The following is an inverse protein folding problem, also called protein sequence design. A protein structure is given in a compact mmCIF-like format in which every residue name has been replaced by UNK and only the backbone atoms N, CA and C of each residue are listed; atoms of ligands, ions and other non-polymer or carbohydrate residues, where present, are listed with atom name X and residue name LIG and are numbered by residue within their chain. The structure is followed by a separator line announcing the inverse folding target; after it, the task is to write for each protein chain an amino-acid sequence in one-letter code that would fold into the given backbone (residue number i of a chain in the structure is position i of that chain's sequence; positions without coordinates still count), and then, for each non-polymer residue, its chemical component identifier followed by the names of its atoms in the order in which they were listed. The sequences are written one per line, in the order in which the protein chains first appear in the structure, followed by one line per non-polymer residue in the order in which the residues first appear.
data_IF_383587653565
#
_entry.id   IF_383587653565
#
_cell.length_a   1.000
_cell.length_b   1.000
_cell.length_c   1.000
_cell.angle_alpha   90.00
_cell.angle_beta   90.00
_cell.angle_gamma   90.00
#
_symmetry.space_group_name_H-M   'P 1'
#
loop_
_entity.id
_entity.type
_entity.pdbx_description
1 polymer ?
#
# COMPACT_ATOMS: atom_id res chain seq x y z
N UNK A 1 -18.27 -0.04 -6.58
CA UNK A 1 -16.99 0.69 -6.20
C UNK A 1 -15.70 0.13 -5.41
N UNK A 2 -14.79 1.14 -6.08
CA UNK A 2 -13.62 0.49 -6.30
C UNK A 2 -12.55 1.09 -5.01
N UNK A 3 -11.90 0.20 -4.41
CA UNK A 3 -11.23 0.42 -3.47
C UNK A 3 -9.60 0.43 -3.36
N UNK A 4 -8.90 1.16 -3.36
CA UNK A 4 -7.41 0.75 -3.24
C UNK A 4 -6.95 1.35 -2.45
N UNK A 5 -5.84 -0.23 -2.32
CA UNK A 5 -4.67 -0.52 -0.83
C UNK A 5 -3.63 0.19 -1.50
N UNK A 6 -2.88 0.92 -0.73
CA UNK A 6 -1.41 1.40 -1.15
C UNK A 6 -0.62 1.24 0.18
N UNK A 7 0.89 0.14 0.07
CA UNK A 7 1.52 -0.22 1.73
C UNK A 7 2.71 -0.15 0.95
N UNK A 8 3.93 0.28 1.35
CA UNK A 8 5.21 -0.29 1.11
C UNK A 8 5.47 -1.29 2.28
N UNK A 9 5.12 -1.97 2.83
CA UNK A 9 4.60 -3.00 3.78
C UNK A 9 4.42 -4.34 3.17
N UNK A 10 4.79 -4.54 2.67
CA UNK A 10 4.15 -5.94 1.71
C UNK A 10 5.15 -6.51 1.17
N UNK A 11 6.08 -7.69 1.65
CA UNK A 11 7.20 -8.53 1.60
C UNK A 11 7.17 -9.96 1.73
N UNK A 12 7.36 -10.75 1.53
CA UNK A 12 7.29 -12.28 2.11
C UNK A 12 7.68 -12.34 3.30
N UNK A 13 8.65 -11.55 4.04
CA UNK A 13 8.82 -11.83 5.69
C UNK A 13 7.69 -10.61 6.46
N UNK A 14 6.68 -9.98 5.81
CA UNK A 14 6.05 -8.75 6.63
C UNK A 14 4.85 -9.69 7.44
N UNK A 15 5.11 -11.23 6.77
CA UNK A 15 3.82 -11.98 8.15
C UNK A 15 2.50 -11.44 7.70
N UNK A 16 2.28 -10.78 8.91
CA UNK A 16 0.75 -10.44 9.36
C UNK A 16 -0.22 -9.18 8.30
N UNK A 17 1.05 -8.31 7.85
CA UNK A 17 0.46 -7.31 7.21
C UNK A 17 0.47 -8.09 5.79
N UNK A 18 0.87 -8.76 5.01
CA UNK A 18 0.85 -9.63 3.85
C UNK A 18 -0.49 -10.53 3.68
N UNK A 19 -0.75 -11.54 5.08
CA UNK A 19 -1.79 -12.09 5.14
C UNK A 19 -3.10 -11.05 4.80
N UNK A 20 -3.06 -10.41 5.97
CA UNK A 20 -4.30 -9.47 5.94
C UNK A 20 -4.72 -8.76 4.55
N UNK A 21 -3.60 -8.55 3.61
CA UNK A 21 -4.09 -7.49 2.91
C UNK A 21 -4.37 -8.63 1.85
N UNK A 22 -3.83 -9.77 1.88
CA UNK A 22 -3.88 -11.58 0.50
C UNK A 22 -5.49 -11.44 1.03
N UNK A 23 -5.82 -11.53 2.11
CA UNK A 23 -7.36 -12.30 2.43
C UNK A 23 -8.15 -10.94 2.10
N UNK A 24 -8.09 -9.58 2.66
CA UNK A 24 -8.97 -8.53 1.76
C UNK A 24 -8.80 -8.81 0.10
N UNK A 25 -7.89 -8.86 0.14
CA UNK A 25 -8.43 -8.57 -1.79
C UNK A 25 -8.51 -9.59 -2.00
N UNK A 26 -9.06 -10.41 -1.85
CA UNK A 26 -9.11 -12.12 -2.29
C UNK A 26 -10.82 -11.68 -1.89
N UNK A 27 -11.23 -11.23 -0.72
CA UNK A 27 -12.70 -11.16 -0.44
C UNK A 27 -13.54 -9.90 -1.15
N UNK A 28 -12.65 -9.04 -1.24
CA UNK A 28 -12.91 -7.94 -1.98
C UNK A 28 -13.61 -8.00 -3.14
N UNK A 29 -12.41 -8.65 -4.04
CA UNK A 29 -12.22 -9.06 -5.51
C UNK A 29 -13.82 -9.59 -6.00
N UNK A 30 -14.33 -10.86 -4.62
CA UNK A 30 -15.53 -11.63 -5.09
C UNK A 30 -17.11 -11.04 -4.72
N UNK A 31 -16.83 -9.82 -4.05
CA UNK A 31 -18.57 -9.02 -4.01
C UNK A 31 -18.57 -8.43 -4.89
N UNK A 32 -19.77 -8.61 -5.87
CA UNK A 32 -20.36 -8.20 -6.73
C UNK A 32 -20.58 -6.45 -6.13
N UNK A 33 -20.39 -6.01 -7.51
CA UNK A 33 -20.27 -4.22 -7.28
C UNK A 33 -18.63 -3.72 -6.74
N UNK A 34 -17.98 -4.41 -6.94
CA UNK A 34 -16.42 -4.29 -5.46
C UNK A 34 -15.35 -4.33 -6.64
N UNK A 35 -14.91 -3.71 -6.30
CA UNK A 35 -13.39 -3.75 -7.18
C UNK A 35 -12.10 -3.75 -5.96
N UNK A 36 -11.15 -4.22 -5.92
CA UNK A 36 -10.36 -3.98 -5.78
C UNK A 36 -8.73 -4.22 -5.93
N UNK A 37 -7.66 -2.83 -5.67
CA UNK A 37 -6.64 -2.63 -6.60
C UNK A 37 -5.60 -2.65 -5.01
N UNK A 38 -4.94 -3.73 -5.59
CA UNK A 38 -3.59 -3.21 -4.30
C UNK A 38 -2.06 -2.97 -5.22
N UNK A 39 -1.44 -1.71 -4.70
CA UNK A 39 -0.24 -1.42 -5.01
C UNK A 39 0.75 -1.66 -3.87
N UNK A 40 1.63 -2.00 -4.35
CA UNK A 40 2.81 -3.07 -3.41
C UNK A 40 4.51 -2.66 -3.71
N UNK A 41 5.15 -2.83 -3.27
CA UNK A 41 6.37 -2.63 -3.95
C UNK A 41 7.31 -3.81 -4.44
N UNK A 42 7.54 -3.39 -5.83
CA UNK A 42 8.13 -4.97 -6.07
C UNK A 42 9.81 -4.76 -6.93
N UNK A 43 10.21 -5.83 -7.66
CA UNK A 43 11.81 -5.43 -8.72
C UNK A 43 11.14 -5.05 -9.33
N UNK A 44 10.31 -5.25 -10.25
CA UNK A 44 9.47 -4.80 -11.33
C UNK A 44 8.08 -4.65 -11.77
N UNK A 45 7.61 -3.29 -12.30
CA UNK A 45 6.87 -3.08 -12.77
C UNK A 45 5.93 -4.48 -13.36
N UNK A 46 4.39 -5.17 -12.58
CA UNK A 46 3.83 -5.98 -12.63
C UNK A 46 2.60 -5.84 -12.54
N UNK A 47 1.38 -6.46 -13.05
CA UNK A 47 0.55 -6.34 -12.64
C UNK A 47 -0.32 -7.53 -12.90
N UNK A 48 -0.91 -8.42 -11.78
CA UNK A 48 -1.98 -9.45 -11.72
C UNK A 48 -2.83 -9.01 -10.71
N UNK A 49 -4.03 -10.20 -11.36
CA UNK A 49 -5.00 -9.96 -10.43
C UNK A 49 -5.50 -8.41 -9.53
N UNK A 50 -5.01 -7.57 -9.98
CA UNK A 50 -5.32 -7.03 -9.25
C UNK A 50 -3.88 -6.13 -8.46
N UNK A 51 -3.09 -6.82 -8.53
CA UNK A 51 -2.15 -6.50 -7.51
C UNK A 51 -1.09 -5.57 -8.44
N UNK A 52 -0.69 -4.77 -7.98
CA UNK A 52 0.24 -3.84 -8.80
C UNK A 52 1.67 -3.65 -8.33
N UNK A 53 2.39 -3.80 -8.73
CA UNK A 53 4.07 -3.80 -8.05
C UNK A 53 4.49 -2.79 -8.95
N UNK A 54 5.31 -1.87 -7.55
CA UNK A 54 5.96 -0.48 -8.24
C UNK A 54 7.29 -0.97 -8.07
N UNK A 55 7.86 -0.65 -9.48
CA UNK A 55 9.51 -0.58 -8.99
C UNK A 55 9.91 0.01 -7.64
N UNK A 56 11.08 -0.92 -6.87
CA UNK A 56 11.32 -0.03 -5.87
C UNK A 56 12.92 -0.64 -5.16
N UNK A 57 13.64 -0.07 -4.95
CA UNK A 57 14.74 -0.72 -4.39
C UNK A 57 14.79 -1.39 -2.96
N UNK A 58 15.52 -2.67 -3.43
CA UNK A 58 15.83 -3.69 -1.95
C UNK A 58 16.56 -2.98 -1.07
N UNK A 59 16.07 -3.32 0.44
CA UNK A 59 17.00 -2.79 1.13
C UNK A 59 18.19 -3.95 1.72
N UNK A 60 19.82 -3.41 1.39
CA UNK A 60 20.20 -4.47 1.70
C UNK A 60 20.26 -5.30 3.02
N UNK A 61 19.46 -5.41 4.19
CA UNK A 61 19.49 -6.67 5.11
C UNK A 61 17.89 -5.93 5.03
N UNK A 62 17.03 -5.86 4.37
CA UNK A 62 15.45 -5.95 4.47
C UNK A 62 14.46 -7.36 4.59
N UNK A 63 15.23 -8.08 4.16
CA UNK A 63 14.42 -9.18 4.51
C UNK A 63 13.80 -9.60 3.39
N UNK A 64 13.67 -8.42 2.73
CA UNK A 64 12.92 -8.88 1.31
C UNK A 64 11.94 -7.74 1.16
N UNK A 65 12.31 -6.47 2.23
CA UNK A 65 11.60 -5.45 2.16
C UNK A 65 12.50 -4.44 1.21
N UNK A 66 11.28 -3.25 0.39
CA UNK A 66 11.26 -2.27 -0.83
C UNK A 66 10.95 -1.17 -0.21
N UNK A 67 12.17 -0.20 -0.61
CA UNK A 67 12.17 0.85 0.15
C UNK A 67 11.53 1.86 -1.34
N UNK A 68 10.36 2.29 -1.55
CA UNK A 68 9.89 3.29 -2.31
C UNK A 68 10.55 4.47 -2.57
N UNK A 69 11.28 5.20 -3.50
CA UNK A 69 12.29 6.45 -3.71
C UNK A 69 11.40 7.40 -4.48
N UNK A 70 10.69 7.09 -5.23
CA UNK A 70 9.62 7.76 -6.40
C UNK A 70 8.30 7.73 -6.10
N UNK A 71 7.89 9.02 -5.97
CA UNK A 71 6.23 8.85 -5.85
C UNK A 71 5.89 9.02 -6.69
N UNK A 72 6.14 9.78 -7.98
CA UNK A 72 5.55 9.57 -9.57
C UNK A 72 4.52 8.28 -9.58
N UNK A 73 5.20 7.14 -10.05
CA UNK A 73 5.04 5.69 -10.55
C UNK A 73 3.60 5.63 -9.13
N UNK A 74 4.01 5.89 -8.55
CA UNK A 74 2.28 5.56 -7.48
C UNK A 74 1.24 6.22 -7.47
N UNK A 75 1.08 7.65 -7.92
CA UNK A 75 0.82 8.23 -8.09
C UNK A 75 0.04 8.57 -9.57
N UNK A 76 0.69 7.82 -10.49
CA UNK A 76 -0.15 7.61 -11.99
C UNK A 76 -0.25 6.55 -11.90
N UNK A 77 -0.33 5.27 -10.90
CA UNK A 77 -0.66 4.19 -11.24
C UNK A 77 -2.56 4.40 -10.39
N UNK A 78 -2.43 5.09 -9.37
CA UNK A 78 -3.52 5.76 -8.72
C UNK A 78 -4.33 6.46 -9.50
N UNK A 79 -3.70 7.69 -10.16
CA UNK A 79 -4.80 8.24 -11.24
C UNK A 79 -5.55 7.57 -11.99
N UNK A 80 -4.74 6.55 -12.61
CA UNK A 80 -5.11 5.75 -13.91
C UNK A 80 -6.12 5.14 -13.43
N UNK A 81 -6.45 4.41 -12.14
CA UNK A 81 -7.09 3.53 -11.58
C UNK A 81 -8.44 3.83 -11.39
N UNK A 82 -8.36 5.32 -10.90
CA UNK A 82 -9.48 6.29 -10.44
C UNK A 82 -10.09 5.66 -9.25
N UNK A 83 -9.49 5.44 -8.68
CA UNK A 83 -10.43 4.49 -7.63
C UNK A 83 -11.43 5.37 -6.76
N UNK A 84 -12.55 5.05 -6.04
CA UNK A 84 -13.28 5.74 -4.78
C UNK A 84 -12.92 6.01 -3.81
N UNK A 85 -12.14 4.91 -3.24
CA UNK A 85 -11.14 5.23 -1.79
C UNK A 85 -9.96 4.90 -2.03
N UNK A 86 -9.52 5.59 -1.26
CA UNK A 86 -7.68 4.77 -0.86
C UNK A 86 -7.67 4.88 0.17
N UNK A 87 -6.94 3.27 0.43
CA UNK A 87 -6.48 3.07 2.56
C UNK A 87 -5.26 3.01 2.37
N UNK A 88 -4.57 3.64 2.89
CA UNK A 88 -2.94 3.84 2.76
C UNK A 88 -2.79 2.78 4.30
N UNK A 89 -1.91 1.72 3.81
CA UNK A 89 -1.18 0.94 5.31
C UNK A 89 0.00 1.41 5.97
N UNK A 90 0.43 2.85 5.60
CA UNK A 90 1.64 3.09 6.01
C UNK A 90 1.83 4.60 6.37
N UNK A 91 2.46 5.33 7.25
CA UNK A 91 2.41 6.93 6.67
C UNK A 91 3.73 7.39 6.22
N UNK A 92 4.40 6.86 5.01
CA UNK A 92 5.59 7.15 4.65
C UNK A 92 5.46 7.23 2.84
N UNK A 93 6.15 7.32 2.27
CA UNK A 93 5.78 7.56 0.70
C UNK A 93 4.44 7.30 0.30
N UNK A 94 4.01 6.07 0.22
CA UNK A 94 2.63 5.64 -0.11
C UNK A 94 1.57 6.55 0.66
N UNK A 95 1.94 7.14 1.33
CA UNK A 95 0.64 8.18 2.21
C UNK A 95 0.99 9.27 1.44
N UNK A 96 1.88 9.69 1.08
CA UNK A 96 2.32 11.15 0.58
C UNK A 96 1.72 10.57 -0.99
N UNK A 97 1.93 9.72 -1.57
CA UNK A 97 1.41 9.46 -3.23
C UNK A 97 0.02 9.11 -2.88
N UNK A 98 -0.80 8.41 -1.97
CA UNK A 98 -2.09 9.09 -1.94
C UNK A 98 -2.82 10.42 -1.65
N UNK A 99 -1.91 10.85 -1.01
CA UNK A 99 -2.87 12.64 -0.95
C UNK A 99 -2.41 13.55 -1.96
N UNK A 100 -1.21 13.03 -2.62
CA UNK A 100 -0.64 13.44 -4.23
C UNK A 100 -2.05 13.44 -5.12
N UNK A 101 -2.42 12.17 -5.37
CA UNK A 101 -3.49 11.29 -6.03
C UNK A 101 -4.91 12.18 -5.70
N UNK A 102 -5.08 12.22 -4.28
CA UNK A 102 -6.05 12.71 -4.07
C UNK A 102 -6.35 14.21 -4.22
N UNK A 103 -5.51 14.92 -5.01
CA UNK A 103 -6.10 16.34 -5.36
C UNK A 103 -6.11 16.26 -6.52
N UNK A 104 -6.20 15.38 -7.10
CA UNK A 104 -6.94 15.46 -8.90
C UNK A 104 -7.88 14.39 -8.67
N UNK A 105 -7.53 13.52 -8.20
CA UNK A 105 -9.22 12.57 -7.77
C UNK A 105 -10.33 13.13 -6.89
N UNK A 106 -9.82 13.67 -6.07
CA UNK A 106 -11.25 14.37 -5.12
C UNK A 106 -11.80 13.19 -4.61
N UNK A 107 -11.42 11.77 -4.25
CA UNK A 107 -11.37 10.72 -3.25
C UNK A 107 -11.14 10.78 -1.83
N UNK A 108 -12.08 9.68 -0.74
CA UNK A 108 -11.15 10.12 0.53
C UNK A 108 -10.04 9.19 0.56
N UNK A 109 -9.09 9.73 1.68
CA UNK A 109 -7.99 8.72 1.87
C UNK A 109 -7.86 8.52 3.16
N UNK A 110 -7.83 7.33 3.42
CA UNK A 110 -7.93 6.62 5.24
C UNK A 110 -6.73 5.78 5.62
N UNK A 111 -6.60 5.77 6.31
CA UNK A 111 -5.18 5.44 7.10
C UNK A 111 -5.60 4.00 8.07
N UNK A 112 -4.76 3.10 7.38
CA UNK A 112 -5.21 1.97 8.36
C UNK A 112 -3.85 1.42 8.55
N UNK A 113 -2.77 1.53 9.70
CA UNK A 113 -1.66 1.13 10.52
C UNK A 113 -1.66 -0.15 11.10
N UNK A 114 -0.68 -1.20 10.04
CA UNK A 114 -0.79 -2.35 11.17
C UNK A 114 0.59 -2.72 11.93
N UNK A 115 1.30 -1.51 11.98
CA UNK A 115 2.02 -1.11 13.29
C UNK A 115 1.92 0.35 13.52
N UNK A 116 2.03 0.67 14.90
CA UNK A 116 1.92 1.68 15.95
C UNK A 116 3.91 2.05 15.74
N UNK A 117 4.01 2.69 15.07
CA UNK A 117 6.09 2.96 14.98
C UNK A 117 6.01 3.26 16.21
N UNK A 118 5.09 4.85 17.10
CA UNK A 118 5.72 5.52 17.86
C UNK A 118 5.20 4.84 19.12
N UNK A 119 4.72 3.93 19.23
CA UNK A 119 3.94 3.33 20.74
C UNK A 119 5.21 1.96 20.85
N UNK A 120 5.69 1.42 19.46
CA UNK A 120 6.82 0.46 19.87
C UNK A 120 7.66 1.20 20.09
N UNK A 121 8.41 2.02 19.22
CA UNK A 121 9.30 3.09 20.02
C UNK A 121 9.25 3.39 21.56
N UNK A 122 8.28 4.07 21.91
CA UNK A 122 7.86 4.32 23.31
C UNK A 122 8.06 3.21 24.57
N UNK A 123 7.56 2.10 23.98
CA UNK A 123 7.85 0.47 24.33
C UNK A 123 9.21 0.18 25.07
N UNK A 124 9.63 0.49 24.05
CA UNK A 124 11.17 -0.18 23.90
C UNK A 124 11.99 0.94 24.62
N UNK A 125 11.74 2.28 24.88
CA UNK A 125 12.37 2.94 25.54
C UNK A 125 12.38 2.75 26.75
N UNK A 126 11.11 1.90 27.47
CA UNK A 126 11.09 1.75 28.84
C UNK A 126 9.74 2.79 29.66
N UNK A 127 8.97 3.57 28.88
CA UNK A 127 8.11 4.73 29.53
C UNK A 127 6.72 4.06 29.25
#
# INVERSE_FOLDING_TARGET
MHIADITMFYAPASGGVRTYLDAKHRRLSRLPGTRHSLLVPGSNRTVHDGIYQVPSPALPFGNGFRFPIRLAPWCNILQDLQPDLIEVGDPYLTAWAALDARRQLDVPVIGFYHSDLPLLVRNRMGN
#
